data_IF_434716469915
#
_entry.id   IF_434716469915
#
_cell.length_a   1.000
_cell.length_b   1.000
_cell.length_c   1.000
_cell.angle_alpha   90.00
_cell.angle_beta   90.00
_cell.angle_gamma   90.00
#
_symmetry.space_group_name_H-M   'P 1'
#
loop_
_entity.id
_entity.type
_entity.pdbx_description
1 polymer ?
#
# COMPACT_ATOMS: atom_id res chain seq x y z
N UNK A 1 20.55 -60.34 16.64
CA UNK A 1 21.94 -59.24 17.35
C UNK A 1 21.06 -57.65 17.68
N UNK A 2 20.97 -58.36 19.50
CA UNK A 2 20.48 -57.15 20.06
C UNK A 2 21.23 -55.82 20.77
N UNK A 3 21.22 -54.98 20.42
CA UNK A 3 22.16 -53.58 20.63
C UNK A 3 21.28 -53.12 22.28
N UNK A 4 22.47 -53.07 22.60
CA UNK A 4 21.97 -52.68 24.37
C UNK A 4 21.97 -51.18 24.07
N UNK A 5 20.88 -49.84 25.03
CA UNK A 5 21.34 -48.97 25.33
C UNK A 5 22.59 -48.49 26.34
N UNK A 6 23.11 -47.77 25.90
CA UNK A 6 24.06 -47.17 27.22
C UNK A 6 23.15 -45.86 27.59
N UNK A 7 22.68 -45.05 28.56
CA UNK A 7 22.62 -44.19 29.10
C UNK A 7 23.69 -43.54 29.49
N UNK A 8 24.59 -42.34 29.54
CA UNK A 8 25.34 -41.52 30.15
C UNK A 8 24.61 -40.27 30.44
N UNK A 9 24.67 -39.89 31.56
CA UNK A 9 23.81 -38.74 32.45
C UNK A 9 25.13 -37.74 32.67
N UNK A 10 25.02 -36.93 32.25
CA UNK A 10 25.91 -35.58 32.76
C UNK A 10 25.09 -34.60 33.61
N UNK A 11 25.18 -34.37 34.71
CA UNK A 11 25.09 -33.14 35.71
C UNK A 11 25.57 -31.69 35.24
N UNK A 12 25.02 -30.81 35.06
CA UNK A 12 25.60 -29.83 35.27
C UNK A 12 24.56 -28.89 36.26
N UNK A 13 25.40 -28.40 37.10
CA UNK A 13 25.07 -27.36 38.28
C UNK A 13 24.65 -26.05 37.74
N UNK A 14 23.50 -25.28 38.52
CA UNK A 14 22.57 -24.20 37.50
C UNK A 14 23.01 -22.39 37.39
N UNK A 15 23.74 -21.94 36.63
CA UNK A 15 22.99 -20.88 36.71
C UNK A 15 23.90 -20.09 35.23
N UNK A 16 21.99 -19.01 34.68
CA UNK A 16 21.61 -18.77 33.29
C UNK A 16 19.99 -19.42 33.12
N UNK A 17 19.16 -18.77 33.90
CA UNK A 17 17.87 -18.69 33.31
C UNK A 17 17.94 -18.02 31.76
N UNK A 18 17.65 -18.18 30.50
CA UNK A 18 16.88 -17.31 29.27
C UNK A 18 15.65 -16.95 29.70
N UNK A 19 15.32 -15.83 30.05
CA UNK A 19 13.61 -15.93 29.96
C UNK A 19 13.16 -16.45 28.86
N UNK A 20 12.27 -16.77 28.83
CA UNK A 20 11.25 -17.60 27.64
C UNK A 20 10.64 -16.31 26.73
N UNK A 21 11.19 -16.29 25.55
CA UNK A 21 10.67 -15.63 24.56
C UNK A 21 10.22 -16.16 23.09
N UNK A 22 9.44 -16.75 22.62
CA UNK A 22 9.34 -17.13 21.15
C UNK A 22 10.18 -18.08 20.70
N UNK A 23 9.62 -19.28 20.26
CA UNK A 23 10.06 -19.83 18.97
C UNK A 23 9.68 -21.07 18.78
N UNK A 24 8.38 -21.29 18.07
CA UNK A 24 7.22 -22.39 17.86
C UNK A 24 7.31 -22.45 15.97
N UNK A 25 8.69 -22.18 15.61
CA UNK A 25 9.00 -22.45 14.31
C UNK A 25 9.80 -23.81 13.76
N UNK A 26 10.75 -24.52 14.62
CA UNK A 26 11.37 -25.87 14.40
C UNK A 26 10.18 -26.94 14.56
N UNK A 27 8.86 -26.74 15.33
CA UNK A 27 8.04 -27.89 15.18
C UNK A 27 7.32 -28.52 14.37
N UNK A 28 6.94 -27.31 13.50
CA UNK A 28 6.06 -27.40 12.46
C UNK A 28 6.84 -28.36 11.18
N UNK A 29 8.06 -27.62 10.97
CA UNK A 29 8.63 -28.09 10.24
C UNK A 29 9.21 -30.00 10.46
N UNK A 30 9.18 -30.33 11.53
CA UNK A 30 9.53 -31.71 12.07
C UNK A 30 8.07 -32.20 11.70
N UNK A 31 6.75 -32.39 11.93
CA UNK A 31 5.63 -32.51 11.62
C UNK A 31 5.40 -33.20 10.00
N UNK A 32 5.81 -31.91 9.46
CA UNK A 32 6.07 -31.75 8.22
C UNK A 32 6.58 -33.14 7.46
N UNK A 33 7.97 -33.11 8.08
CA UNK A 33 8.47 -34.51 7.67
C UNK A 33 8.06 -35.77 7.52
N UNK A 34 7.56 -36.03 9.00
CA UNK A 34 6.72 -37.30 9.39
C UNK A 34 5.74 -37.67 7.84
N UNK A 35 4.94 -36.83 7.63
CA UNK A 35 4.09 -36.75 7.13
C UNK A 35 3.93 -36.57 5.62
N UNK A 36 5.18 -36.37 5.20
CA UNK A 36 5.82 -36.64 3.21
C UNK A 36 6.55 -38.41 3.28
N UNK A 37 6.62 -38.54 4.43
CA UNK A 37 7.73 -40.14 4.69
C UNK A 37 6.45 -41.24 4.66
N UNK A 38 5.43 -40.52 5.03
CA UNK A 38 4.13 -41.86 4.92
C UNK A 38 3.10 -41.41 3.82
N UNK A 39 3.74 -40.56 2.37
CA UNK A 39 2.65 -40.83 2.19
C UNK A 39 3.42 -40.90 0.29
N UNK A 40 5.15 -41.40 0.56
CA UNK A 40 5.72 -42.50 -0.84
C UNK A 40 5.35 -43.58 -0.64
N UNK A 41 4.35 -44.69 -0.01
CA UNK A 41 4.49 -45.17 0.79
C UNK A 41 3.44 -45.93 -0.09
N UNK A 42 2.36 -45.00 -0.83
CA UNK A 42 1.26 -45.09 -0.83
C UNK A 42 1.03 -44.96 -2.79
N UNK A 43 1.57 -44.76 -3.69
CA UNK A 43 1.69 -44.00 -4.96
C UNK A 43 1.94 -45.82 -6.13
N UNK A 44 1.29 -46.42 -6.12
CA UNK A 44 1.33 -47.27 -7.05
C UNK A 44 -0.02 -47.22 -7.56
N UNK A 45 -0.55 -46.06 -8.85
CA UNK A 45 -1.57 -46.03 -9.72
C UNK A 45 -1.59 -44.96 -10.64
N UNK A 46 -1.02 -44.63 -12.03
CA UNK A 46 -0.82 -44.03 -12.94
C UNK A 46 -2.33 -43.60 -13.98
N UNK A 47 -2.91 -42.39 -13.64
CA UNK A 47 -3.88 -41.81 -14.55
C UNK A 47 -3.53 -40.47 -15.31
N UNK A 48 -3.35 -40.82 -16.73
CA UNK A 48 -3.35 -39.08 -16.98
C UNK A 48 -3.76 -37.77 -16.90
N UNK A 49 -3.55 -36.90 -16.85
CA UNK A 49 -4.42 -35.17 -16.14
C UNK A 49 -5.35 -35.35 -17.63
N UNK A 50 -6.41 -34.52 -17.31
CA UNK A 50 -7.56 -34.03 -18.40
C UNK A 50 -7.81 -32.74 -18.08
N UNK A 51 -7.22 -31.96 -18.92
CA UNK A 51 -7.28 -30.46 -19.51
C UNK A 51 -8.63 -29.96 -18.83
N UNK A 52 -8.88 -28.66 -17.86
CA UNK A 52 -9.75 -28.44 -17.76
C UNK A 52 -9.87 -26.83 -17.51
N UNK A 53 -10.74 -26.51 -18.70
CA UNK A 53 -10.51 -24.98 -19.06
C UNK A 53 -10.54 -24.07 -17.41
N UNK A 54 -10.45 -22.83 -18.17
CA UNK A 54 -10.52 -21.90 -16.56
C UNK A 54 -11.69 -21.48 -16.35
N UNK A 55 -12.13 -21.54 -17.24
CA UNK A 55 -13.71 -21.28 -16.96
C UNK A 55 -14.73 -22.47 -16.03
N UNK A 56 -14.31 -23.72 -16.32
CA UNK A 56 -14.63 -25.11 -15.45
C UNK A 56 -13.83 -24.77 -14.50
N UNK A 57 -12.42 -24.49 -13.89
CA UNK A 57 -12.06 -24.35 -12.99
C UNK A 57 -12.08 -23.45 -11.82
N UNK A 58 -12.45 -21.99 -12.75
CA UNK A 58 -13.21 -21.06 -11.53
C UNK A 58 -14.84 -21.19 -11.22
N UNK A 59 -15.47 -22.37 -11.77
CA UNK A 59 -16.70 -22.56 -11.38
C UNK A 59 -16.54 -23.90 -10.78
N UNK A 60 -15.77 -25.09 -10.35
CA UNK A 60 -15.44 -25.50 -9.57
C UNK A 60 -14.62 -24.58 -8.21
N UNK A 61 -13.82 -24.07 -8.37
CA UNK A 61 -13.56 -22.88 -6.99
C UNK A 61 -14.92 -22.68 -6.31
N UNK A 62 -15.72 -21.56 -6.97
CA UNK A 62 -17.14 -20.84 -6.28
C UNK A 62 -17.91 -22.26 -5.81
N UNK A 63 -18.24 -23.39 -6.40
CA UNK A 63 -18.84 -24.35 -5.74
C UNK A 63 -18.25 -25.10 -4.34
N UNK A 64 -16.86 -25.38 -4.24
CA UNK A 64 -15.86 -25.00 -3.34
C UNK A 64 -16.40 -24.30 -2.25
N UNK A 65 -16.07 -23.15 -2.66
CA UNK A 65 -16.36 -22.02 -1.95
C UNK A 65 -17.72 -22.20 -0.90
N UNK A 66 -18.88 -22.33 -1.26
CA UNK A 66 -20.15 -22.73 -1.01
C UNK A 66 -19.98 -23.79 -0.03
N UNK A 67 -19.49 -24.99 -0.13
CA UNK A 67 -19.49 -26.22 0.71
C UNK A 67 -18.43 -25.62 1.92
N UNK A 68 -17.23 -24.80 1.42
CA UNK A 68 -16.52 -24.18 2.93
C UNK A 68 -17.43 -23.18 3.83
N UNK A 69 -17.77 -22.50 2.75
CA UNK A 69 -19.13 -21.56 3.86
C UNK A 69 -20.56 -22.18 4.71
N UNK A 70 -20.29 -23.42 4.25
CA UNK A 70 -21.42 -24.37 4.84
C UNK A 70 -21.00 -24.64 5.76
N UNK A 71 -19.87 -25.08 5.80
CA UNK A 71 -18.95 -26.20 6.75
C UNK A 71 -18.38 -24.80 7.99
N UNK A 72 -18.51 -23.67 7.78
CA UNK A 72 -17.69 -22.85 8.64
C UNK A 72 -18.96 -22.25 9.64
N UNK A 73 -20.16 -22.52 8.95
CA UNK A 73 -21.26 -22.23 9.86
C UNK A 73 -21.43 -22.78 10.84
N UNK A 74 -20.68 -23.95 10.93
CA UNK A 74 -21.18 -24.94 11.86
C UNK A 74 -19.65 -25.36 12.85
N UNK A 75 -18.89 -24.46 12.69
CA UNK A 75 -18.01 -23.43 13.62
C UNK A 75 -17.92 -22.95 14.64
N UNK A 76 -18.04 -23.04 15.67
CA UNK A 76 -17.95 -22.12 16.79
C UNK A 76 -16.18 -21.75 17.17
N UNK A 77 -16.08 -20.32 16.37
CA UNK A 77 -14.65 -19.94 16.80
C UNK A 77 -14.75 -19.24 18.51
N UNK A 78 -13.16 -19.43 18.54
CA UNK A 78 -12.74 -18.56 19.89
C UNK A 78 -12.65 -16.84 19.50
N UNK A 79 -12.57 -15.85 20.19
CA UNK A 79 -12.20 -14.48 20.24
C UNK A 79 -10.81 -14.22 20.35
N UNK A 80 -10.42 -13.94 19.59
CA UNK A 80 -9.53 -12.55 20.00
C UNK A 80 -10.33 -11.31 18.69
N UNK A 81 -11.51 -10.32 19.72
CA UNK A 81 -11.90 -9.44 19.28
C UNK A 81 -11.03 -7.60 19.48
N UNK A 82 -11.00 -7.20 18.58
CA UNK A 82 -10.58 -6.00 18.34
C UNK A 82 -11.96 -5.42 18.71
N UNK A 83 -11.45 -4.44 19.58
CA UNK A 83 -12.74 -3.38 19.83
C UNK A 83 -13.16 -2.62 19.08
N UNK A 84 -13.77 -2.84 17.88
CA UNK A 84 -14.85 -2.03 17.39
C UNK A 84 -16.23 -1.50 17.64
N UNK A 85 -16.15 -0.16 17.96
CA UNK A 85 -17.17 0.41 18.38
C UNK A 85 -18.75 0.39 17.80
N UNK A 86 -19.67 -0.34 17.95
CA UNK A 86 -20.51 -0.09 17.51
C UNK A 86 -21.62 0.89 17.73
N UNK A 87 -22.19 1.64 17.06
CA UNK A 87 -22.84 2.61 17.07
C UNK A 87 -24.44 2.64 17.30
N UNK A 88 -25.21 2.69 18.53
CA UNK A 88 -26.81 2.57 19.38
C UNK A 88 -26.43 1.82 20.46
N UNK A 89 -26.99 2.45 21.60
CA UNK A 89 -27.68 3.67 21.82
C UNK A 89 -27.80 4.14 23.39
N UNK A 90 -27.81 5.57 23.40
CA UNK A 90 -27.53 6.31 24.91
C UNK A 90 -28.89 7.39 24.34
N UNK A 91 -29.66 7.75 24.53
CA UNK A 91 -30.70 8.62 24.39
C UNK A 91 -30.45 9.39 25.44
N UNK A 92 -29.69 10.35 26.03
CA UNK A 92 -29.60 11.51 26.93
C UNK A 92 -29.47 12.74 26.40
N UNK A 93 -30.47 13.37 26.77
CA UNK A 93 -30.01 15.25 26.43
C UNK A 93 -28.74 15.70 25.84
N UNK A 94 -28.57 16.07 24.74
CA UNK A 94 -27.61 17.28 24.14
C UNK A 94 -27.90 17.77 23.40
N UNK A 95 -29.18 18.10 23.71
CA UNK A 95 -29.61 19.71 22.58
C UNK A 95 -29.45 20.85 23.43
N UNK A 96 -27.94 21.23 23.20
CA UNK A 96 -27.73 22.66 23.18
C UNK A 96 -25.89 23.01 23.20
N UNK A 97 -25.85 23.91 21.87
CA UNK A 97 -24.97 24.65 22.12
C UNK A 97 -23.64 23.39 20.90
N UNK A 98 -24.19 23.53 19.56
CA UNK A 98 -23.33 23.48 18.60
C UNK A 98 -23.05 25.14 18.25
N UNK A 99 -22.07 25.72 17.70
CA UNK A 99 -22.28 26.76 17.05
C UNK A 99 -22.21 26.38 16.11
N UNK A 100 -23.33 27.81 15.49
CA UNK A 100 -23.65 28.30 14.11
C UNK A 100 -22.95 27.79 12.79
N UNK A 101 -21.77 27.73 12.73
CA UNK A 101 -20.23 27.57 11.64
C UNK A 101 -20.17 26.16 10.85
N UNK A 102 -21.09 24.95 11.10
CA UNK A 102 -21.16 23.95 10.36
C UNK A 102 -22.43 23.88 9.78
N UNK A 103 -23.07 24.23 9.03
CA UNK A 103 -23.90 24.50 7.75
C UNK A 103 -23.90 24.96 6.65
N UNK A 104 -22.64 25.20 6.19
CA UNK A 104 -22.10 25.48 4.68
C UNK A 104 -21.95 23.91 4.24
N UNK A 105 -23.17 23.27 3.31
CA UNK A 105 -22.54 21.88 2.22
C UNK A 105 -21.16 22.64 1.98
N UNK A 106 -20.10 22.12 2.00
CA UNK A 106 -19.46 22.32 0.80
C UNK A 106 -19.71 20.75 0.29
N UNK A 107 -19.95 21.29 -0.87
CA UNK A 107 -19.69 19.96 -1.86
C UNK A 107 -18.26 20.07 -2.61
N UNK A 108 -17.60 18.98 -2.92
CA UNK A 108 -15.88 19.17 -3.62
C UNK A 108 -16.89 19.35 -4.79
N UNK A 109 -16.20 20.48 -5.11
CA UNK A 109 -16.03 21.30 -6.06
C UNK A 109 -15.12 20.76 -7.49
N UNK A 110 -15.06 20.25 -8.45
CA UNK A 110 -14.70 19.71 -9.28
C UNK A 110 -13.97 20.71 -9.58
N UNK A 111 -12.34 21.01 -9.73
CA UNK A 111 -11.82 22.34 -10.57
C UNK A 111 -12.30 22.91 -11.56
N UNK A 112 -13.12 24.32 -11.32
CA UNK A 112 -13.66 24.96 -12.69
C UNK A 112 -13.06 24.95 -13.97
N UNK A 113 -11.34 24.69 -13.93
CA UNK A 113 -10.56 23.98 -15.16
C UNK A 113 -11.22 23.15 -16.04
N UNK A 114 -11.51 21.64 -15.03
CA UNK A 114 -11.88 20.72 -15.59
C UNK A 114 -13.41 20.73 -16.24
N UNK A 115 -14.42 21.39 -15.60
CA UNK A 115 -15.50 22.03 -15.64
C UNK A 115 -15.46 22.84 -17.00
N UNK A 116 -14.70 23.46 -17.62
CA UNK A 116 -14.71 24.55 -18.31
C UNK A 116 -13.96 23.37 -19.44
N UNK A 117 -13.24 22.60 -19.37
CA UNK A 117 -12.26 21.71 -20.44
C UNK A 117 -13.45 20.85 -20.82
N UNK A 118 -14.27 20.01 -20.11
CA UNK A 118 -15.71 18.95 -20.68
C UNK A 118 -16.37 19.73 -21.02
N UNK A 119 -17.13 21.36 -21.03
CA UNK A 119 -17.69 22.54 -21.66
C UNK A 119 -17.46 22.69 -23.24
N UNK A 120 -15.94 22.83 -22.98
CA UNK A 120 -15.24 23.48 -24.45
C UNK A 120 -15.37 22.14 -25.29
N UNK A 121 -14.76 20.90 -24.50
CA UNK A 121 -15.20 19.07 -26.00
C UNK A 121 -16.45 19.56 -26.27
N UNK A 122 -17.56 19.53 -25.09
CA UNK A 122 -19.15 19.61 -25.45
C UNK A 122 -19.42 20.47 -26.75
N UNK A 123 -18.88 21.83 -26.94
CA UNK A 123 -18.93 22.82 -27.49
C UNK A 123 -18.51 22.38 -28.92
N UNK A 124 -17.09 22.24 -28.90
CA UNK A 124 -16.53 21.56 -30.04
C UNK A 124 -17.21 20.46 -30.87
N UNK A 125 -18.16 19.40 -29.94
CA UNK A 125 -19.02 18.45 -30.29
C UNK A 125 -20.28 18.71 -31.24
N UNK A 126 -20.70 19.70 -30.85
CA UNK A 126 -22.12 20.35 -31.60
C UNK A 126 -21.98 20.85 -33.32
N UNK A 127 -22.27 19.79 -34.07
CA UNK A 127 -21.97 20.41 -35.19
C UNK A 127 -22.75 21.12 -35.92
N UNK A 128 -21.73 22.24 -36.82
CA UNK A 128 -22.07 23.63 -37.67
C UNK A 128 -21.93 22.44 -38.38
N UNK A 129 -23.16 22.89 -39.46
CA UNK A 129 -23.57 22.88 -40.68
C UNK A 129 -22.79 24.01 -42.10
N UNK A 130 -22.05 23.71 -42.30
CA UNK A 130 -22.13 23.79 -43.73
C UNK A 130 -21.19 23.18 -44.53
N UNK A 131 -21.86 22.91 -45.73
CA UNK A 131 -21.59 21.73 -46.34
C UNK A 131 -20.53 22.51 -47.49
N UNK A 132 -19.16 22.15 -47.61
CA UNK A 132 -18.54 22.78 -49.13
C UNK A 132 -17.94 21.31 -49.49
N UNK A 133 -18.62 20.73 -50.64
CA UNK A 133 -18.42 19.72 -51.91
C UNK A 133 -17.11 19.55 -52.59
N UNK A 134 -15.83 19.10 -52.21
CA UNK A 134 -15.36 19.28 -53.31
C UNK A 134 -15.20 17.23 -54.03
N UNK A 135 -15.27 17.28 -54.78
CA UNK A 135 -14.92 16.14 -55.55
C UNK A 135 -13.74 15.23 -55.65
N UNK A 136 -13.67 14.45 -54.69
CA UNK A 136 -11.91 13.80 -54.59
C UNK A 136 -12.01 12.40 -55.81
N UNK A 137 -11.42 11.89 -56.96
CA UNK A 137 -11.18 11.01 -57.68
C UNK A 137 -11.01 9.99 -56.88
N UNK A 138 -11.59 8.55 -56.66
CA UNK A 138 -10.87 7.50 -56.38
C UNK A 138 -10.23 6.57 -56.85
N UNK A 139 -8.87 6.64 -57.11
CA UNK A 139 -8.15 5.35 -57.51
C UNK A 139 -8.68 3.98 -56.73
N UNK A 140 -9.19 3.55 -57.37
CA UNK A 140 -9.70 1.92 -56.40
C UNK A 140 -8.27 0.61 -56.74
N UNK A 141 -7.80 0.90 -55.58
CA UNK A 141 -6.83 -0.51 -55.27
C UNK A 141 -7.66 -1.61 -55.17
N UNK A 142 -8.22 -3.19 -55.58
CA UNK A 142 -8.49 -3.79 -54.66
C UNK A 142 -8.31 -4.25 -53.54
N UNK A 143 -9.11 -3.92 -52.19
CA UNK A 143 -9.15 -4.90 -51.36
C UNK A 143 -9.26 -5.87 -51.42
N UNK A 144 -8.37 -6.57 -49.92
CA UNK A 144 -8.26 -7.95 -49.84
C UNK A 144 -9.67 -8.40 -49.33
N UNK A 145 -10.31 -9.36 -49.49
CA UNK A 145 -11.68 -10.10 -49.27
C UNK A 145 -11.82 -10.35 -47.52
N UNK A 146 -12.58 -9.30 -47.06
CA UNK A 146 -13.59 -9.10 -45.99
C UNK A 146 -14.17 -9.65 -45.68
N UNK A 147 -13.99 -10.90 -45.45
CA UNK A 147 -14.71 -11.75 -44.69
C UNK A 147 -15.99 -11.52 -43.69
N UNK A 148 -16.99 -11.25 -43.65
CA UNK A 148 -18.06 -10.45 -42.63
C UNK A 148 -17.94 -9.99 -41.44
N UNK A 149 -18.01 -8.64 -41.54
CA UNK A 149 -17.94 -7.90 -40.59
C UNK A 149 -19.63 -7.54 -40.04
N UNK A 150 -20.10 -7.04 -39.05
CA UNK A 150 -21.42 -6.99 -38.80
C UNK A 150 -21.41 -5.76 -37.71
N UNK A 151 -21.90 -4.73 -38.24
CA UNK A 151 -22.53 -2.89 -37.53
C UNK A 151 -23.76 -3.66 -37.23
N UNK A 152 -24.58 -3.26 -36.19
CA UNK A 152 -25.76 -3.58 -35.38
C UNK A 152 -26.37 -2.09 -34.50
N UNK A 153 -25.13 -1.61 -33.85
CA UNK A 153 -25.78 -0.20 -33.74
C UNK A 153 -25.65 1.45 -34.80
N UNK A 154 -26.29 2.44 -33.90
CA UNK A 154 -26.26 3.90 -34.99
C UNK A 154 -24.87 3.99 -34.87
N UNK A 155 -24.31 4.77 -35.65
CA UNK A 155 -22.96 5.17 -35.74
C UNK A 155 -21.73 4.56 -35.91
N UNK A 156 -22.30 2.81 -35.54
CA UNK A 156 -21.25 2.18 -35.30
C UNK A 156 -20.16 1.88 -36.22
N UNK A 157 -18.84 1.65 -35.99
CA UNK A 157 -17.90 1.03 -36.76
C UNK A 157 -17.35 -0.26 -36.54
N UNK A 158 -16.53 -1.01 -37.57
CA UNK A 158 -16.10 -2.51 -37.18
C UNK A 158 -15.31 -2.58 -38.39
N UNK A 159 -14.19 -3.02 -38.33
CA UNK A 159 -13.06 -3.54 -39.19
C UNK A 159 -12.49 -5.10 -38.95
N UNK A 160 -12.23 -5.03 -39.87
CA UNK A 160 -11.09 -6.46 -39.52
C UNK A 160 -11.52 -7.81 -39.69
N UNK A 161 -11.38 -9.28 -39.29
CA UNK A 161 -12.08 -10.47 -39.73
C UNK A 161 -12.79 -10.32 -38.63
N UNK A 162 -14.02 -10.93 -38.62
CA UNK A 162 -15.33 -11.61 -37.69
C UNK A 162 -15.07 -10.05 -36.61
N UNK A 163 -15.07 -8.95 -36.48
CA UNK A 163 -15.47 -7.94 -36.05
C UNK A 163 -16.93 -7.56 -35.89
N UNK A 164 -16.88 -7.30 -34.67
CA UNK A 164 -18.19 -6.89 -34.45
C UNK A 164 -18.83 -5.45 -33.65
N UNK A 165 -19.48 -4.44 -34.32
CA UNK A 165 -19.70 -3.63 -33.21
C UNK A 165 -20.93 -3.19 -33.39
N UNK A 166 -21.89 -3.49 -31.58
CA UNK A 166 -23.31 -3.66 -31.79
C UNK A 166 -23.63 -2.55 -30.91
N UNK A 167 -23.27 -1.66 -30.40
CA UNK A 167 -23.12 -0.60 -29.97
C UNK A 167 -23.52 0.65 -30.22
N UNK A 168 -24.60 1.53 -29.92
CA UNK A 168 -24.08 2.93 -30.47
C UNK A 168 -23.00 3.65 -30.04
N UNK A 169 -22.67 4.23 -31.28
CA UNK A 169 -21.36 4.99 -31.47
C UNK A 169 -20.49 3.78 -30.98
N UNK A 170 -20.50 2.41 -31.08
CA UNK A 170 -18.90 1.72 -30.82
C UNK A 170 -18.27 1.29 -32.04
N UNK A 171 -16.87 0.95 -31.60
CA UNK A 171 -15.95 0.82 -32.50
C UNK A 171 -14.90 -0.55 -32.31
N UNK A 172 -14.95 -1.00 -33.37
CA UNK A 172 -14.48 -3.00 -33.32
C UNK A 172 -13.35 -2.52 -34.50
N UNK A 173 -12.12 -2.94 -34.25
CA UNK A 173 -10.90 -2.69 -34.89
C UNK A 173 -10.22 -5.02 -34.95
N UNK A 174 -9.93 -5.17 -35.55
CA UNK A 174 -8.78 -6.32 -35.77
C UNK A 174 -9.37 -7.65 -36.17
N UNK A 175 -9.09 -9.09 -35.16
CA UNK A 175 -9.36 -10.28 -35.06
C UNK A 175 -10.35 -10.61 -34.65
N UNK A 176 -11.65 -11.31 -34.45
CA UNK A 176 -13.05 -11.49 -33.63
C UNK A 176 -12.90 -10.63 -32.57
N UNK A 177 -13.29 -9.26 -32.94
CA UNK A 177 -13.20 -8.43 -31.83
C UNK A 177 -14.61 -7.75 -31.41
N UNK A 178 -15.00 -7.33 -30.37
CA UNK A 178 -16.30 -7.09 -30.13
C UNK A 178 -16.74 -6.14 -29.16
N UNK A 179 -17.12 -4.72 -29.74
CA UNK A 179 -17.51 -3.60 -29.23
C UNK A 179 -19.22 -3.70 -28.84
N UNK A 180 -19.74 -3.99 -27.75
CA UNK A 180 -21.27 -4.47 -27.56
C UNK A 180 -22.10 -3.21 -26.54
N UNK A 181 -21.48 -2.15 -26.13
CA UNK A 181 -22.36 -1.36 -25.42
C UNK A 181 -22.02 0.17 -25.98
N UNK A 182 -23.03 0.96 -25.82
CA UNK A 182 -22.93 1.97 -26.48
C UNK A 182 -21.68 2.79 -25.81
N UNK A 183 -21.32 3.27 -26.64
CA UNK A 183 -19.72 4.62 -26.41
C UNK A 183 -18.58 3.12 -26.48
N UNK A 184 -18.67 1.57 -26.74
CA UNK A 184 -17.58 1.34 -26.20
C UNK A 184 -16.22 0.95 -27.53
N UNK A 185 -15.47 0.74 -27.38
CA UNK A 185 -14.42 0.49 -28.43
C UNK A 185 -13.50 -0.80 -28.11
N UNK A 186 -13.34 -1.50 -28.94
CA UNK A 186 -12.43 -2.75 -28.80
C UNK A 186 -11.35 -3.22 -30.25
N UNK A 187 -10.39 -3.09 -29.51
CA UNK A 187 -9.00 -3.54 -30.98
C UNK A 187 -8.17 -4.82 -30.69
N UNK A 188 -7.72 -4.96 -31.48
CA UNK A 188 -6.72 -6.37 -31.48
C UNK A 188 -7.40 -7.40 -31.65
N UNK A 189 -6.95 -8.27 -30.86
CA UNK A 189 -7.85 -9.91 -31.41
C UNK A 189 -8.42 -10.72 -30.01
N UNK A 190 -9.56 -10.85 -30.48
CA UNK A 190 -10.56 -11.61 -29.35
C UNK A 190 -11.19 -11.05 -28.51
N UNK A 191 -11.05 -9.36 -28.19
CA UNK A 191 -10.94 -8.71 -26.91
C UNK A 191 -12.22 -8.07 -27.13
N UNK A 192 -13.17 -7.73 -26.14
CA UNK A 192 -14.17 -7.44 -25.85
C UNK A 192 -14.69 -6.48 -25.05
N UNK A 193 -15.58 -5.88 -25.41
CA UNK A 193 -15.64 -4.60 -24.76
C UNK A 193 -17.47 -4.25 -24.68
N UNK A 194 -18.05 -4.55 -23.57
CA UNK A 194 -19.31 -4.96 -23.09
C UNK A 194 -19.77 -4.13 -22.35
N UNK A 195 -19.27 -2.96 -21.71
CA UNK A 195 -19.38 -2.40 -20.81
C UNK A 195 -20.07 -0.71 -21.35
N UNK A 196 -20.71 0.25 -21.05
CA UNK A 196 -20.97 1.62 -21.42
C UNK A 196 -19.36 2.58 -21.45
N UNK A 197 -19.33 3.03 -22.63
CA UNK A 197 -18.13 3.58 -22.72
C UNK A 197 -17.00 2.77 -22.07
N UNK A 198 -17.06 1.73 -22.32
CA UNK A 198 -15.80 0.64 -21.89
C UNK A 198 -14.57 0.47 -23.19
N UNK A 199 -13.05 0.00 -22.65
CA UNK A 199 -12.06 0.34 -23.99
C UNK A 199 -11.39 -1.15 -23.53
N UNK A 200 -11.23 -1.87 -24.60
CA UNK A 200 -10.47 -3.29 -24.50
C UNK A 200 -9.58 -3.51 -25.53
N UNK A 201 -8.40 -3.07 -25.20
CA UNK A 201 -7.17 -3.17 -26.75
C UNK A 201 -6.23 -4.72 -26.24
N UNK A 202 -5.38 -4.97 -27.34
CA UNK A 202 -4.53 -6.52 -27.34
C UNK A 202 -5.22 -7.68 -27.50
N UNK A 203 -4.74 -8.50 -26.44
CA UNK A 203 -5.24 -9.82 -27.12
C UNK A 203 -5.88 -10.56 -25.67
N UNK A 204 -7.11 -10.98 -26.40
CA UNK A 204 -7.98 -12.12 -25.31
C UNK A 204 -8.46 -11.07 -23.91
N UNK A 205 -9.04 -9.69 -24.27
CA UNK A 205 -8.93 -8.55 -22.93
C UNK A 205 -10.60 -8.64 -23.41
N UNK A 206 -10.80 -8.00 -22.27
CA UNK A 206 -12.48 -8.13 -21.64
C UNK A 206 -12.78 -6.69 -21.02
N UNK A 207 -13.54 -5.62 -21.20
CA UNK A 207 -13.63 -4.76 -20.34
C UNK A 207 -14.92 -4.50 -20.16
N UNK A 208 -15.60 -5.10 -19.44
CA UNK A 208 -17.00 -5.33 -18.46
C UNK A 208 -17.70 -4.20 -18.03
N UNK A 209 -16.84 -3.31 -17.08
CA UNK A 209 -17.63 -2.59 -16.47
C UNK A 209 -17.86 -1.03 -17.13
N UNK A 210 -18.87 -0.50 -17.07
CA UNK A 210 -18.86 0.63 -17.42
C UNK A 210 -17.71 1.75 -17.24
N UNK A 211 -17.45 2.49 -18.44
CA UNK A 211 -16.24 3.28 -18.08
C UNK A 211 -14.76 2.56 -17.95
N UNK A 212 -15.00 1.01 -17.82
CA UNK A 212 -13.81 -0.20 -17.80
C UNK A 212 -12.78 0.59 -18.83
N UNK A 213 -11.88 -0.03 -18.44
CA UNK A 213 -10.28 0.03 -19.62
C UNK A 213 -9.74 -1.56 -19.26
N UNK A 214 -9.31 -2.22 -20.04
CA UNK A 214 -8.78 -3.47 -20.48
C UNK A 214 -7.71 -3.13 -21.24
N UNK A 215 -6.36 -3.84 -21.23
CA UNK A 215 -4.95 -3.76 -22.32
C UNK A 215 -4.27 -4.91 -22.08
N UNK A 216 -3.51 -5.39 -22.79
CA UNK A 216 -2.72 -6.47 -22.88
C UNK A 216 -2.85 -7.67 -23.03
N UNK A 217 -2.97 -8.77 -22.85
CA UNK A 217 -2.98 -10.74 -22.91
C UNK A 217 -3.82 -10.43 -21.70
N UNK A 218 -5.20 -11.59 -21.98
CA UNK A 218 -6.00 -12.24 -21.33
C UNK A 218 -6.53 -10.82 -20.29
N UNK A 219 -6.48 -10.02 -20.05
CA UNK A 219 -6.97 -8.87 -18.85
C UNK A 219 -8.44 -8.76 -19.03
N UNK A 220 -8.68 -8.40 -17.69
CA UNK A 220 -10.58 -8.08 -17.29
C UNK A 220 -10.32 -6.96 -16.11
N UNK A 221 -11.25 -6.20 -17.33
CA UNK A 221 -11.62 -5.33 -16.15
C UNK A 221 -13.20 -4.99 -15.87
N UNK A 222 -13.86 -5.60 -14.74
CA UNK A 222 -15.11 -5.82 -14.86
C UNK A 222 -15.91 -4.99 -13.70
N UNK A 223 -15.26 -4.27 -12.89
CA UNK A 223 -15.43 -3.18 -12.07
C UNK A 223 -15.86 -2.02 -12.97
N UNK A 224 -17.33 -1.09 -12.37
CA UNK A 224 -17.01 0.10 -12.87
C UNK A 224 -15.99 0.84 -12.19
N UNK A 225 -15.58 1.66 -13.61
CA UNK A 225 -14.68 2.56 -13.75
C UNK A 225 -13.14 1.46 -13.76
N UNK A 226 -13.08 0.41 -13.21
CA UNK A 226 -11.92 0.05 -13.48
C UNK A 226 -10.32 -0.21 -14.38
N UNK A 227 -9.37 -0.31 -14.35
CA UNK A 227 -8.27 -0.73 -15.00
C UNK A 227 -7.73 -1.98 -14.84
N UNK A 228 -7.25 -2.73 -16.13
CA UNK A 228 -6.38 -3.72 -15.72
C UNK A 228 -5.81 -3.99 -17.05
N UNK A 229 -4.48 -4.01 -16.89
CA UNK A 229 -3.36 -3.74 -17.80
C UNK A 229 -2.45 -5.11 -17.64
N UNK A 230 -1.36 -5.00 -18.19
CA UNK A 230 -0.62 -6.24 -18.58
C UNK A 230 -0.95 -7.71 -19.30
N UNK A 231 -0.55 -8.69 -18.03
CA UNK A 231 -0.87 -10.09 -18.77
C UNK A 231 -1.66 -10.69 -17.42
N UNK A 232 -2.73 -11.50 -17.82
CA UNK A 232 -4.01 -11.87 -16.65
C UNK A 232 -3.82 -11.48 -15.73
N UNK A 233 -4.31 -10.08 -16.02
CA UNK A 233 -4.47 -9.52 -14.26
C UNK A 233 -6.31 -9.21 -14.59
N UNK A 234 -6.43 -9.15 -13.56
CA UNK A 234 -7.91 -8.86 -13.38
C UNK A 234 -8.70 -7.74 -12.43
N UNK A 235 -9.15 -6.57 -13.28
CA UNK A 235 -10.14 -5.84 -11.97
C UNK A 235 -10.90 -5.42 -11.83
N UNK A 236 -11.75 -6.65 -11.11
CA UNK A 236 -13.01 -6.54 -10.69
C UNK A 236 -13.67 -5.90 -9.37
N UNK A 237 -13.03 -4.32 -8.56
CA UNK A 237 -13.75 -3.86 -7.80
C UNK A 237 -14.14 -2.20 -8.54
N UNK A 238 -14.76 -1.73 -8.24
CA UNK A 238 -14.99 -0.05 -8.15
C UNK A 238 -13.98 0.95 -8.09
N UNK A 239 -13.61 1.49 -9.12
CA UNK A 239 -12.55 2.02 -9.53
C UNK A 239 -11.35 1.65 -9.34
N UNK A 240 -10.96 -0.01 -9.53
CA UNK A 240 -10.21 -0.68 -8.60
C UNK A 240 -8.81 -0.50 -10.21
N UNK A 241 -7.22 -0.96 -9.80
CA UNK A 241 -6.73 -0.77 -10.94
C UNK A 241 -5.72 -2.33 -10.51
N UNK A 242 -5.45 -3.02 -11.68
CA UNK A 242 -4.69 -4.32 -11.50
C UNK A 242 -3.77 -4.14 -12.61
N UNK A 243 -2.24 -3.95 -12.57
CA UNK A 243 -1.20 -4.18 -13.41
C UNK A 243 -0.36 -4.91 -13.30
N UNK A 244 0.37 -5.72 -14.52
CA UNK A 244 1.67 -6.61 -14.17
C UNK A 244 1.35 -7.99 -14.90
N UNK A 245 1.49 -8.98 -13.86
CA UNK A 245 1.79 -10.40 -14.35
C UNK A 245 0.68 -11.49 -13.05
N UNK A 246 -0.46 -11.93 -13.67
CA UNK A 246 -1.19 -12.52 -12.54
C UNK A 246 -1.41 -11.80 -11.71
N UNK A 247 -1.88 -10.18 -11.31
CA UNK A 247 -2.38 -9.88 -10.21
C UNK A 247 -4.05 -9.88 -10.49
N UNK A 248 -4.19 -9.24 -8.82
CA UNK A 248 -6.34 -9.74 -8.94
C UNK A 248 -6.56 -8.43 -7.96
N UNK A 249 -7.95 -7.31 -8.35
CA UNK A 249 -7.86 -6.41 -7.19
C UNK A 249 -9.01 -7.70 -6.02
N UNK A 250 -9.46 -8.19 -6.84
CA UNK A 250 -10.03 -8.95 -5.59
C UNK A 250 -11.94 -8.62 -5.15
N UNK A 251 -12.49 -7.78 -6.21
CA UNK A 251 -13.22 -7.09 -5.98
C UNK A 251 -12.95 -6.16 -5.16
N UNK A 252 -12.44 -5.54 -4.71
CA UNK A 252 -11.67 -4.25 -3.20
C UNK A 252 -12.12 -3.12 -4.33
N UNK A 253 -12.88 -2.33 -3.84
CA UNK A 253 -13.05 -0.80 -4.25
C UNK A 253 -11.44 -0.05 -4.16
N UNK A 254 -11.22 0.17 -5.34
CA UNK A 254 -10.31 1.58 -5.44
C UNK A 254 -8.89 1.00 -5.28
N UNK A 255 -8.95 -0.30 -5.21
CA UNK A 255 -7.32 -0.76 -4.89
C UNK A 255 -6.75 -0.54 -5.93
N UNK A 256 -5.08 -0.62 -5.86
CA UNK A 256 -4.45 -0.87 -6.52
C UNK A 256 -2.67 -1.75 -6.14
N UNK A 257 -3.01 -3.01 -7.42
CA UNK A 257 -1.90 -3.80 -7.22
C UNK A 257 -1.56 -3.99 -8.23
N UNK A 258 -0.06 -3.66 -8.17
CA UNK A 258 1.17 -4.31 -9.42
C UNK A 258 2.03 -5.52 -9.25
N UNK A 259 2.62 -5.97 -9.94
CA UNK A 259 3.67 -6.83 -9.73
C UNK A 259 3.37 -8.35 -10.21
N UNK A 260 3.70 -9.34 -10.06
CA UNK A 260 3.96 -10.32 -10.21
C UNK A 260 2.87 -11.05 -9.28
N UNK A 261 1.50 -12.51 -9.59
CA UNK A 261 1.20 -13.31 -9.09
C UNK A 261 0.78 -13.15 -7.43
N UNK A 262 -0.15 -11.97 -7.49
CA UNK A 262 -0.51 -11.04 -6.24
C UNK A 262 -2.66 -10.75 -6.08
N UNK A 263 -2.93 -10.63 -5.08
CA UNK A 263 -4.37 -10.83 -4.53
C UNK A 263 -4.17 -9.54 -3.94
N UNK A 264 -5.40 -8.73 -4.24
CA UNK A 264 -5.66 -7.59 -3.16
C UNK A 264 -6.19 -8.05 -2.08
N UNK A 265 -5.96 -7.41 -0.81
CA UNK A 265 -6.40 -8.07 0.23
C UNK A 265 -7.51 -6.96 0.71
N UNK A 266 -7.89 -5.73 0.45
CA UNK A 266 -8.45 -4.49 0.81
C UNK A 266 -9.02 -4.16 -0.05
N UNK A 267 -9.87 -2.86 0.03
CA UNK A 267 -10.73 -1.70 -0.38
C UNK A 267 -9.46 -0.54 -0.28
N UNK A 268 -9.57 0.04 -1.16
CA UNK A 268 -8.74 1.56 -1.22
C UNK A 268 -7.19 1.54 -0.48
N UNK A 269 -6.51 0.05 -0.94
CA UNK A 269 -5.14 0.08 -0.28
C UNK A 269 -4.38 -0.36 -1.62
N UNK A 270 -3.09 -0.46 -1.14
CA UNK A 270 -2.13 -0.22 -2.17
C UNK A 270 -0.94 -1.92 -2.10
N UNK A 271 -0.76 -2.27 -3.28
CA UNK A 271 -0.10 -3.93 -2.73
C UNK A 271 0.66 -3.84 -4.32
N UNK A 272 2.12 -4.11 -3.53
CA UNK A 272 2.92 -4.63 -4.53
C UNK A 272 3.48 -6.68 -4.36
N UNK A 273 2.64 -7.18 -5.64
CA UNK A 273 3.02 -9.00 -5.63
C UNK A 273 4.11 -8.77 -6.06
N UNK A 274 4.50 -10.00 -5.32
CA UNK A 274 5.65 -10.89 -5.43
C UNK A 274 5.63 -12.09 -5.17
N UNK A 275 4.09 -12.85 -5.66
CA UNK A 275 4.48 -14.14 -5.78
C UNK A 275 4.90 -14.84 -6.83
N UNK A 276 5.53 -16.20 -7.24
CA UNK A 276 6.11 -17.17 -7.96
C UNK A 276 5.20 -17.47 -9.15
N UNK A 277 3.94 -18.35 -8.90
CA UNK A 277 3.50 -18.75 -9.47
C UNK A 277 1.92 -18.38 -9.57
N UNK A 278 0.63 -19.42 -10.10
CA UNK A 278 -0.39 -19.36 -9.96
C UNK A 278 -0.89 -20.08 -8.78
N UNK A 279 0.07 -20.82 -8.13
CA UNK A 279 -0.64 -21.39 -6.84
C UNK A 279 0.20 -20.67 -5.65
N UNK A 280 1.06 -19.72 -6.06
CA UNK A 280 1.70 -18.90 -4.72
C UNK A 280 1.59 -17.48 -5.61
N UNK A 281 0.84 -17.03 -4.61
CA UNK A 281 0.07 -15.09 -4.92
C UNK A 281 0.53 -14.74 -3.41
N UNK A 282 1.52 -13.83 -3.77
CA UNK A 282 2.09 -13.28 -2.64
C UNK A 282 2.26 -11.71 -3.11
N UNK A 283 2.26 -10.93 -1.75
CA UNK A 283 2.32 -9.43 -1.47
C UNK A 283 3.85 -9.27 -0.67
N UNK A 284 4.59 -8.51 -1.28
CA UNK A 284 5.90 -8.14 -1.37
C UNK A 284 6.00 -6.76 -0.19
N UNK A 285 5.03 -5.79 -0.37
CA UNK A 285 4.41 -4.53 0.42
C UNK A 285 3.23 -4.44 -0.38
N UNK A 286 3.18 -3.62 1.32
CA UNK A 286 1.17 -2.94 1.10
C UNK A 286 1.00 -1.92 2.18
N UNK A 287 0.27 -1.33 1.58
CA UNK A 287 -0.35 -0.07 2.38
C UNK A 287 -1.48 -0.33 2.82
N UNK A 288 -2.26 -0.24 3.72
CA UNK A 288 -3.10 -0.37 4.35
C UNK A 288 -4.36 0.34 4.96
N UNK A 289 -5.84 0.84 3.70
CA UNK A 289 -6.38 2.30 3.97
C UNK A 289 -6.85 2.20 5.25
N UNK A 290 -7.16 1.34 5.90
CA UNK A 290 -7.94 1.10 7.30
C UNK A 290 -7.12 1.25 8.53
N UNK A 291 -6.11 1.52 8.36
CA UNK A 291 -5.37 1.75 9.77
C UNK A 291 -4.18 2.98 9.28
N UNK A 292 -3.64 2.88 8.17
CA UNK A 292 -2.66 3.39 7.42
C UNK A 292 -1.33 3.01 7.38
N UNK A 293 -0.87 1.63 8.20
CA UNK A 293 0.08 0.76 8.04
C UNK A 293 1.01 0.60 6.75
N UNK A 294 2.08 0.55 6.80
CA UNK A 294 2.82 -0.06 5.84
C UNK A 294 3.88 -0.86 5.76
N UNK A 295 3.44 -2.29 5.33
CA UNK A 295 4.60 -3.64 5.55
C UNK A 295 5.20 -3.82 4.23
N UNK A 296 6.49 -4.33 4.40
CA UNK A 296 7.01 -4.14 3.30
C UNK A 296 8.17 -5.89 3.92
N UNK A 297 7.62 -7.00 3.00
CA UNK A 297 8.41 -8.10 2.86
C UNK A 297 9.91 -7.89 2.97
N UNK A 298 10.76 -8.48 3.63
CA UNK A 298 12.19 -8.32 3.48
C UNK A 298 12.73 -8.53 4.69
N UNK A 299 14.10 -8.77 4.53
CA UNK A 299 14.61 -8.77 6.01
C UNK A 299 15.57 -7.49 6.74
N UNK A 300 15.55 -6.38 5.30
CA UNK A 300 16.08 -5.42 5.69
C UNK A 300 15.26 -4.05 4.56
N UNK A 301 15.18 -2.45 5.24
CA UNK A 301 14.86 -1.63 4.78
C UNK A 301 16.10 -0.89 4.37
N UNK A 302 16.87 -0.97 3.16
CA UNK A 302 18.13 -0.14 2.89
C UNK A 302 18.03 1.43 2.75
N UNK A 303 18.14 2.11 4.03
CA UNK A 303 18.80 3.08 3.96
C UNK A 303 19.87 3.85 3.99
N UNK A 304 20.35 5.27 3.77
CA UNK A 304 21.45 5.70 3.30
C UNK A 304 22.05 6.65 4.38
N UNK A 305 20.51 6.87 5.45
CA UNK A 305 20.70 7.55 7.17
C UNK A 305 21.71 6.64 7.93
N UNK A 306 21.81 6.96 8.99
CA UNK A 306 23.33 6.95 9.54
C UNK A 306 22.88 6.35 11.42
N UNK A 307 21.48 7.41 11.45
CA UNK A 307 21.09 6.93 12.73
C UNK A 307 19.30 6.59 13.12
N UNK A 308 18.83 6.27 13.77
CA UNK A 308 17.33 6.20 14.00
C UNK A 308 17.59 7.61 15.09
N UNK A 309 15.96 8.35 14.75
CA UNK A 309 15.75 9.77 15.05
C UNK A 309 14.41 9.66 15.60
N UNK A 310 14.45 10.63 16.21
CA UNK A 310 12.69 11.11 16.43
C UNK A 310 12.51 12.68 16.10
N UNK A 311 11.56 13.17 16.27
CA UNK A 311 11.57 14.68 15.65
C UNK A 311 10.60 15.30 17.42
N UNK A 312 11.34 16.38 18.10
CA UNK A 312 11.52 16.77 19.45
C UNK A 312 11.16 18.71 19.12
N UNK A 313 10.56 18.81 20.47
CA UNK A 313 10.43 20.74 20.24
C UNK A 313 11.44 21.13 21.03
N UNK A 314 11.83 22.16 20.99
CA UNK A 314 13.49 22.80 22.13
C UNK A 314 12.20 23.95 22.41
N UNK A 315 12.77 23.91 24.06
CA UNK A 315 12.45 24.76 24.61
C UNK A 315 12.23 26.10 24.57
N UNK A 316 12.82 26.90 23.74
CA UNK A 316 12.91 28.21 23.87
C UNK A 316 12.44 28.53 22.36
N UNK A 317 12.01 27.50 21.42
CA UNK A 317 11.39 27.50 19.96
C UNK A 317 12.69 28.38 19.17
N UNK A 318 14.37 27.93 19.85
CA UNK A 318 15.38 28.26 18.57
C UNK A 318 15.41 26.76 18.19
N UNK A 319 15.75 27.06 16.88
CA UNK A 319 16.51 25.95 16.40
C UNK A 319 18.01 25.87 16.79
N UNK A 320 18.03 24.21 16.77
CA UNK A 320 19.21 23.82 17.39
C UNK A 320 20.05 23.36 16.07
N UNK A 321 21.31 23.75 15.44
CA UNK A 321 21.82 23.31 14.66
C UNK A 321 22.09 21.79 14.52
N UNK A 322 22.68 20.93 13.78
CA UNK A 322 23.09 19.40 13.91
C UNK A 322 24.54 19.43 14.60
N UNK A 323 24.67 18.46 15.18
CA UNK A 323 25.46 18.01 15.80
C UNK A 323 25.86 18.19 17.60
N UNK A 324 24.87 19.07 17.92
CA UNK A 324 25.35 19.19 19.07
C UNK A 324 24.52 18.22 19.97
N UNK A 325 24.54 18.12 21.15
CA UNK A 325 24.08 16.95 22.15
C UNK A 325 22.88 17.70 22.91
N UNK A 326 21.92 16.99 23.17
CA UNK A 326 20.94 17.26 23.72
C UNK A 326 20.01 16.60 25.03
N UNK A 327 19.49 17.46 25.48
CA UNK A 327 18.45 16.40 26.59
C UNK A 327 17.61 17.29 26.92
N UNK A 328 16.18 16.74 27.75
CA UNK A 328 15.49 17.48 27.92
C UNK A 328 15.57 18.78 29.27
N UNK A 329 14.24 19.77 28.78
CA UNK A 329 14.71 20.76 29.64
C UNK A 329 13.38 20.93 30.41
N UNK A 330 12.67 20.05 30.29
CA UNK A 330 11.29 19.62 30.76
C UNK A 330 10.39 18.09 30.11
N UNK A 331 9.33 18.10 30.52
CA UNK A 331 8.98 16.72 30.02
C UNK A 331 8.67 16.27 28.95
N UNK A 332 8.63 17.77 27.88
CA UNK A 332 8.52 16.92 26.21
C UNK A 332 9.13 18.07 25.56
N UNK A 333 10.24 19.17 26.28
CA UNK A 333 10.90 19.88 24.99
C UNK A 333 12.34 19.69 25.36
N UNK A 334 13.72 20.05 24.79
CA UNK A 334 14.86 19.81 24.62
C UNK A 334 15.14 21.07 24.66
N UNK A 335 16.64 20.75 25.01
CA UNK A 335 17.54 22.21 24.99
C UNK A 335 19.25 21.44 24.85
N UNK A 336 20.34 21.88 24.59
CA UNK A 336 21.32 21.78 24.17
C UNK A 336 21.81 21.21 25.79
N UNK A 337 22.97 20.21 25.68
CA UNK A 337 23.22 19.49 27.13
C UNK A 337 24.36 20.44 27.55
N UNK A 338 24.69 20.33 28.82
CA UNK A 338 26.04 20.70 29.30
C UNK A 338 26.17 20.01 30.51
N UNK A 339 27.49 20.05 30.42
CA UNK A 339 28.69 18.92 31.27
C UNK A 339 27.70 18.47 32.78
N UNK A 340 26.57 19.35 33.18
CA UNK A 340 26.61 18.79 34.54
C UNK A 340 25.09 17.57 34.42
N UNK A 341 24.91 17.80 33.17
CA UNK A 341 23.69 16.38 32.20
C UNK A 341 24.42 15.07 32.83
N UNK A 342 23.76 14.40 33.16
CA UNK A 342 24.28 13.39 33.58
C UNK A 342 23.14 12.00 32.25
N UNK A 343 21.97 12.85 32.04
CA UNK A 343 21.17 11.78 30.82
C UNK A 343 20.96 13.10 29.85
N UNK A 344 21.86 12.05 28.90
CA UNK A 344 21.85 12.82 27.18
C UNK A 344 20.63 12.01 26.38
N UNK A 345 19.54 13.05 25.60
CA UNK A 345 18.54 11.84 25.09
C UNK A 345 19.22 11.75 23.83
N UNK A 346 20.44 12.45 22.91
CA UNK A 346 20.60 12.51 21.61
C UNK A 346 21.36 13.38 21.01
N UNK A 347 21.76 13.12 19.68
CA UNK A 347 22.45 14.08 18.84
C UNK A 347 21.69 14.67 18.47
N UNK A 348 21.32 16.56 17.81
CA UNK A 348 20.92 16.67 17.06
C UNK A 348 21.25 16.25 15.11
N UNK A 349 20.34 15.74 14.95
CA UNK A 349 20.81 14.88 13.67
C UNK A 349 20.54 15.24 12.42
N UNK A 350 21.44 15.37 11.14
CA UNK A 350 21.38 15.97 10.23
C UNK A 350 20.83 14.60 9.19
N UNK A 351 20.97 13.60 9.36
CA UNK A 351 20.98 11.95 8.23
C UNK A 351 20.46 11.28 9.09
N UNK A 352 19.38 10.66 9.56
CA UNK A 352 18.47 9.97 9.83
C UNK A 352 17.79 8.93 9.28
N UNK A 353 18.13 7.74 9.19
CA UNK A 353 18.07 6.43 8.03
C UNK A 353 16.34 6.59 8.30
N UNK A 354 15.67 6.41 9.78
CA UNK A 354 13.95 6.44 10.30
C UNK A 354 14.11 7.98 10.71
N UNK A 355 12.98 8.80 10.91
CA UNK A 355 12.20 9.03 11.72
C UNK A 355 11.04 9.33 12.41
N UNK A 356 11.00 9.07 13.50
CA UNK A 356 9.87 8.69 14.31
C UNK A 356 9.23 10.15 14.60
N UNK A 357 8.01 10.15 14.80
CA UNK A 357 6.77 11.28 15.22
C UNK A 357 7.03 12.38 14.77
N UNK A 358 7.21 12.29 13.20
CA UNK A 358 7.53 13.00 12.20
C UNK A 358 6.54 14.38 12.20
N UNK A 359 5.45 13.80 12.30
CA UNK A 359 4.19 14.88 11.56
C UNK A 359 3.96 15.00 9.96
N UNK A 360 4.84 13.96 9.24
CA UNK A 360 4.71 14.47 7.94
C UNK A 360 3.54 14.60 7.16
N UNK A 361 2.93 14.30 7.39
CA UNK A 361 1.29 14.17 6.56
C UNK A 361 0.05 15.39 7.33
N UNK A 362 0.42 15.31 8.39
CA UNK A 362 -1.47 15.82 9.25
C UNK A 362 -0.91 16.06 10.95
N UNK A 363 -1.84 16.86 10.99
CA UNK A 363 -1.38 16.84 12.69
C UNK A 363 -1.77 15.78 13.44
N UNK A 364 -1.02 16.11 14.22
CA UNK A 364 -0.76 14.72 15.49
C UNK A 364 -1.91 14.06 15.80
N UNK A 365 -3.07 15.44 16.15
CA UNK A 365 -4.20 14.88 17.37
C UNK A 365 -5.49 15.09 15.70
N UNK A 366 -5.19 14.79 14.41
CA UNK A 366 -5.96 15.00 13.54
C UNK A 366 -7.08 13.50 13.63
N UNK A 367 -7.06 12.52 14.16
CA UNK A 367 -7.56 11.17 14.38
C UNK A 367 -7.75 10.86 16.13
N UNK A 368 -8.48 10.54 16.59
CA UNK A 368 -8.80 10.02 17.94
C UNK A 368 -7.81 8.93 17.97
N UNK A 369 -7.38 9.39 19.31
CA UNK A 369 -6.50 7.71 20.10
C UNK A 369 -7.34 7.57 21.42
N UNK A 370 -6.56 6.24 21.84
CA UNK A 370 -6.50 5.95 23.15
C UNK A 370 -5.84 6.90 24.17
N UNK A 371 -5.73 6.34 25.56
CA UNK A 371 -5.09 6.89 26.30
C UNK A 371 -3.16 6.02 26.18
N UNK A 372 -3.00 5.32 24.82
CA UNK A 372 -1.89 4.97 24.83
C UNK A 372 -1.60 5.39 23.22
N UNK A 373 -2.12 6.25 23.13
CA UNK A 373 -2.04 6.75 21.09
C UNK A 373 -2.31 5.87 20.49
N UNK A 374 -2.98 4.65 20.30
CA UNK A 374 -3.87 3.64 19.63
C UNK A 374 -4.64 4.56 19.11
N UNK A 375 -4.51 4.38 17.36
CA UNK A 375 -5.55 5.32 16.53
C UNK A 375 -7.60 4.14 16.94
N UNK A 376 -8.34 5.12 17.02
CA UNK A 376 -9.75 4.68 17.06
C UNK A 376 -10.40 4.40 15.56
N UNK A 377 -10.88 3.84 15.31
CA UNK A 377 -11.76 3.38 14.47
C UNK A 377 -13.18 3.14 14.14
N UNK A 378 -14.01 3.51 13.14
CA UNK A 378 -15.67 3.61 12.71
C UNK A 378 -15.96 2.63 12.00
N UNK A 379 -16.84 2.12 11.78
CA UNK A 379 -16.96 1.15 10.94
C UNK A 379 -18.27 2.36 10.22
N UNK A 380 -18.15 2.74 8.94
CA UNK A 380 -19.39 3.06 8.30
C UNK A 380 -20.74 2.25 7.57
N UNK A 381 -21.66 2.80 7.28
CA UNK A 381 -23.03 2.34 7.04
C UNK A 381 -22.90 1.35 5.69
N UNK A 382 -21.16 1.51 5.14
CA UNK A 382 -21.13 1.06 3.85
C UNK A 382 -20.39 -0.45 4.38
N UNK A 383 -19.77 -0.69 5.54
CA UNK A 383 -19.37 -1.78 6.33
C UNK A 383 -17.52 -1.23 5.96
N UNK A 384 -17.38 -0.20 5.46
CA UNK A 384 -15.83 0.70 5.82
C UNK A 384 -14.86 1.02 6.42
N UNK A 385 -14.27 0.72 7.00
CA UNK A 385 -13.24 1.02 8.44
C UNK A 385 -12.91 2.42 8.08
N UNK A 386 -13.11 3.33 8.64
CA UNK A 386 -12.46 4.44 8.63
C UNK A 386 -11.74 5.04 9.96
N UNK A 387 -10.44 5.72 10.06
CA UNK A 387 -9.93 6.56 11.21
C UNK A 387 -11.05 7.57 11.35
N UNK A 388 -11.24 7.47 13.39
CA UNK A 388 -12.04 8.67 13.50
C UNK A 388 -11.51 9.62 13.75
N UNK A 389 -12.08 10.42 13.48
CA UNK A 389 -11.82 12.19 13.43
C UNK A 389 -11.30 12.84 14.70
N UNK A 390 -11.21 13.24 15.38
CA UNK A 390 -11.02 14.63 16.55
C UNK A 390 -11.68 15.60 15.90
N UNK A 391 -12.40 15.87 17.26
CA UNK A 391 -13.80 16.80 17.54
C UNK A 391 -13.26 18.44 17.49
N UNK A 392 -11.70 18.17 18.45
CA UNK A 392 -11.14 19.28 18.02
C UNK A 392 -10.25 19.66 16.80
N UNK A 393 -10.06 19.20 15.73
CA UNK A 393 -9.26 18.82 14.49
C UNK A 393 -10.29 19.61 13.89
N UNK A 394 -9.32 21.24 13.36
CA UNK A 394 -9.86 21.98 11.92
C UNK A 394 -9.70 21.74 11.00
N UNK A 395 -10.42 21.31 9.82
CA UNK A 395 -9.90 21.31 8.62
C UNK A 395 -9.82 22.67 7.81
N UNK A 396 -9.67 23.70 8.27
CA UNK A 396 -9.77 25.08 7.80
C UNK A 396 -8.21 25.04 8.05
N UNK A 397 -7.54 24.91 9.02
CA UNK A 397 -6.43 25.35 9.94
C UNK A 397 -5.55 24.48 9.12
N UNK A 398 -4.46 25.76 8.29
CA UNK A 398 -3.63 25.09 7.45
C UNK A 398 -2.55 24.61 8.18
N UNK A 399 -2.20 23.09 8.15
CA UNK A 399 -1.00 22.25 8.62
C UNK A 399 0.08 22.17 8.07
N UNK A 400 1.00 22.57 8.93
CA UNK A 400 2.96 23.05 9.01
C UNK A 400 3.31 21.67 9.37
N UNK A 401 3.70 20.67 8.66
CA UNK A 401 4.83 19.61 9.43
C UNK A 401 5.80 20.26 10.10
N UNK A 402 6.26 19.24 11.64
CA UNK A 402 7.15 19.69 12.21
C UNK A 402 8.68 20.17 11.44
N UNK A 403 8.62 19.27 10.08
CA UNK A 403 10.10 19.49 9.18
C UNK A 403 10.46 21.01 8.75
N UNK A 404 8.94 21.54 8.92
CA UNK A 404 9.09 23.17 7.98
C UNK A 404 9.11 23.93 9.53
N UNK A 405 9.53 23.60 10.72
CA UNK A 405 9.00 24.35 11.89
C UNK A 405 10.43 24.75 12.75
N UNK A 406 10.74 25.50 12.48
CA UNK A 406 12.24 26.48 13.25
C UNK A 406 12.48 25.55 14.67
N UNK A 407 11.42 25.17 15.65
CA UNK A 407 11.34 25.10 17.01
C UNK A 407 11.70 23.38 17.21
N UNK A 408 11.35 22.86 15.78
CA UNK A 408 11.33 21.15 15.59
C UNK A 408 12.70 20.62 14.85
N UNK A 409 13.25 19.78 15.47
CA UNK A 409 14.37 18.60 14.79
C UNK A 409 14.30 17.45 15.07
N UNK A 410 14.84 16.71 14.14
CA UNK A 410 15.49 15.63 14.87
C UNK A 410 17.02 15.00 15.59
N UNK A 411 15.83 14.27 16.26
CA UNK A 411 17.16 14.16 17.41
C UNK A 411 17.28 12.44 17.02
N UNK A 412 18.90 12.10 16.85
CA UNK A 412 19.45 11.09 16.52
C UNK A 412 19.46 9.91 17.90
N UNK A 413 18.90 9.13 18.47
CA UNK A 413 18.40 8.48 20.06
C UNK A 413 19.99 7.13 19.28
N UNK A 414 20.15 6.75 18.69
CA UNK A 414 20.75 5.48 18.58
C UNK A 414 21.67 5.41 16.66
N UNK A 415 23.13 5.63 16.54
CA UNK A 415 23.61 4.97 15.52
C UNK A 415 25.13 6.26 15.32
N UNK A 416 25.41 6.32 14.19
CA UNK A 416 26.31 6.54 13.52
C UNK A 416 26.36 7.72 13.39
N UNK A 417 27.14 9.02 14.39
CA UNK A 417 26.63 10.43 14.17
C UNK A 417 27.82 11.66 14.18
N UNK A 418 27.92 12.61 13.41
CA UNK A 418 28.73 13.38 13.27
C UNK A 418 28.68 14.33 14.45
N UNK A 419 29.62 14.57 15.62
CA UNK A 419 29.38 15.88 16.22
C UNK A 419 30.38 16.61 16.45
N UNK A 420 30.27 17.46 16.66
CA UNK A 420 30.50 18.76 16.81
C UNK A 420 31.60 18.70 17.99
N UNK A 421 32.87 19.21 18.44
CA UNK A 421 33.86 18.64 19.40
C UNK A 421 35.06 20.06 19.37
N UNK A 422 35.34 19.89 20.68
CA UNK A 422 36.58 20.93 21.25
C UNK A 422 38.08 21.33 20.37
N UNK A 423 38.18 19.81 19.93
CA UNK A 423 39.73 19.24 19.23
C UNK A 423 40.05 18.60 20.40
N UNK A 424 39.98 18.23 21.34
CA UNK A 424 40.58 17.43 22.77
C UNK A 424 40.02 15.89 22.46
N UNK A 425 38.85 15.91 21.61
CA UNK A 425 38.53 14.28 21.15
C UNK A 425 39.52 13.45 20.28
N UNK A 426 39.63 12.35 20.77
CA UNK A 426 40.85 10.95 19.81
C UNK A 426 40.13 10.67 19.74
N UNK A 427 40.58 9.70 18.77
CA UNK A 427 40.13 8.32 17.71
C UNK A 427 39.98 6.99 18.81
N UNK A 428 38.89 6.07 18.82
CA UNK A 428 39.06 5.07 19.80
C UNK A 428 38.79 5.74 21.40
N UNK A 429 38.94 6.61 21.84
CA UNK A 429 38.81 7.03 23.04
C UNK A 429 37.34 7.43 23.50
N UNK A 430 36.73 8.15 24.18
CA UNK A 430 35.24 8.78 25.34
C UNK A 430 35.77 10.11 25.00
N UNK A 431 34.02 10.36 24.79
CA UNK A 431 33.62 11.88 24.82
C UNK A 431 32.02 12.26 25.53
N UNK A 432 32.30 13.12 26.37
CA UNK A 432 31.06 13.57 26.93
C UNK A 432 30.91 15.12 26.45
N UNK A 433 29.37 15.71 26.34
CA UNK A 433 29.09 16.76 26.59
C UNK A 433 29.84 18.15 27.28
N UNK A 434 30.65 19.20 26.88
CA UNK A 434 31.28 20.05 27.79
C UNK A 434 30.00 21.03 27.78
N UNK A 435 29.73 22.46 28.36
CA UNK A 435 28.80 23.12 29.02
C UNK A 435 27.77 23.70 27.56
N UNK A 436 28.76 23.99 26.44
CA UNK A 436 28.42 24.40 25.46
C UNK A 436 27.59 23.29 24.08
N UNK A 437 27.58 22.22 25.31
CA UNK A 437 26.97 21.22 24.42
C UNK A 437 27.60 20.25 23.02
N UNK A 438 28.75 20.95 22.68
CA UNK A 438 29.57 20.15 21.88
C UNK A 438 30.90 18.90 22.24
N UNK A 439 30.89 18.28 22.02
CA UNK A 439 31.99 17.09 22.48
C UNK A 439 33.28 17.19 23.71
N UNK A 440 33.78 16.81 23.82
CA UNK A 440 35.18 17.41 24.79
C UNK A 440 35.57 15.51 25.10
N UNK A 441 36.73 15.59 25.74
CA UNK A 441 37.48 14.52 25.73
C UNK A 441 37.16 14.27 27.16
N UNK A 442 36.54 12.41 27.20
CA UNK A 442 36.49 12.35 28.42
C UNK A 442 37.01 10.33 29.05
N UNK A 443 36.90 10.54 30.58
CA UNK A 443 36.96 8.94 30.62
C UNK A 443 36.25 7.85 30.56
N UNK A 444 34.71 8.17 30.42
CA UNK A 444 33.85 7.34 29.96
C UNK A 444 33.16 8.10 29.15
N UNK A 445 32.00 7.50 28.51
CA UNK A 445 30.78 8.19 27.67
C UNK A 445 30.58 7.43 26.50
N UNK A 446 30.58 8.56 25.45
CA UNK A 446 30.07 8.38 23.92
C UNK A 446 31.61 7.63 23.08
N UNK A 447 31.80 6.71 22.25
CA UNK A 447 32.96 6.11 21.76
C UNK A 447 32.90 7.05 20.89
N UNK A 448 34.39 7.07 20.70
CA UNK A 448 34.83 8.41 19.47
C UNK A 448 35.26 7.39 18.28
N UNK A 449 34.95 7.35 17.01
CA UNK A 449 34.87 6.37 16.06
C UNK A 449 35.99 7.05 15.12
N UNK A 450 36.43 7.84 14.73
CA UNK A 450 37.50 8.46 14.03
C UNK A 450 36.96 10.44 14.19
N UNK A 451 37.82 10.74 14.21
CA UNK A 451 37.73 12.39 13.96
C UNK A 451 37.47 12.67 11.97
N UNK A 452 36.96 13.28 12.09
CA UNK A 452 36.59 13.56 10.36
C UNK A 452 36.94 15.04 10.18
N UNK A 453 36.95 16.18 10.92
CA UNK A 453 37.51 17.43 10.62
C UNK A 453 38.30 17.95 12.36
N UNK A 454 38.87 19.15 11.92
CA UNK A 454 39.39 19.67 13.03
C UNK A 454 38.72 19.94 14.79
N UNK A 455 36.81 20.33 14.34
CA UNK A 455 36.21 20.39 15.50
C UNK A 455 34.83 19.04 15.08
N UNK A 456 35.18 18.51 14.33
CA UNK A 456 34.15 17.50 14.17
C UNK A 456 34.97 15.85 13.99
N UNK A 457 33.89 14.90 14.89
CA UNK A 457 34.33 13.86 15.07
C UNK A 457 33.09 12.67 14.79
N UNK A 458 33.11 11.51 14.54
CA UNK A 458 32.14 10.67 14.45
C UNK A 458 32.05 9.67 15.91
N UNK A 459 31.16 9.83 16.28
CA UNK A 459 30.63 8.73 17.60
C UNK A 459 29.70 7.73 16.84
N UNK A 460 29.62 6.85 18.02
CA UNK A 460 28.49 5.56 18.18
C UNK A 460 27.71 6.20 19.32
N UNK A 461 26.66 6.79 19.11
CA UNK A 461 25.38 6.92 20.21
C UNK A 461 24.55 5.94 20.57
N UNK A 462 24.74 5.66 21.53
CA UNK A 462 23.97 4.35 21.89
C UNK A 462 23.35 4.12 23.36
#
# INVERSE_FOLDING_TARGET
MKKKSSKQKRKFHPLYQPMYGINNWCSIRAAAIEELEEQESSKKSKTKPKYVSLENAVMSRLINRRKIKMQQKNKSLSHHDEQILHAEEKKENTEEIIPVAINKKIQPEIPAAIINQVKKIKEALTPSNNIQTEKTIIIQTPAPENTKVKKEGRYSHAEGLHSHAEGTVSHAEGLLTHAKATCSHAEGSKTKATGHSSHSEGSETTAGGSYSHAEGKHTIALGEAAHAEGTATIANGFSSHAEGNHTSTAHFAGSHIMGRFGTAEEAYSWFIANGTNDTDHNIGAKWLAHNGEMYIEGASYNASGTDFAQMFETADHKAIDVGYFVTFSSEEKIRIATSNDSFILGISSATPAIIGNSGALSWQKRYKTDNFGKRQYVRTETQEIQPLLNTEWDPACKYIARKDRSDWLPVGLIGQMLVRDDGTCEPHGYCRPNDDGIATKAESGFFVIKRTDDNQILILFR
#
